data_IF_584783195334
#
_entry.id   IF_584783195334
#
_cell.length_a   1.000
_cell.length_b   1.000
_cell.length_c   1.000
_cell.angle_alpha   90.00
_cell.angle_beta   90.00
_cell.angle_gamma   90.00
#
_symmetry.space_group_name_H-M   'P 1'
#
loop_
_entity.id
_entity.type
_entity.pdbx_description
1 polymer ?
#
# COMPACT_ATOMS: atom_id res chain seq x y z
N UNK A 1 -6.29 15.14 -30.08
CA UNK A 1 -6.50 14.66 -31.13
C UNK A 1 -4.23 15.37 -31.08
N UNK A 2 -3.33 14.28 -31.87
CA UNK A 2 -2.55 13.93 -32.67
C UNK A 2 -1.64 13.21 -31.75
N UNK A 3 -2.09 12.22 -32.94
CA UNK A 3 -1.35 10.52 -33.07
C UNK A 3 0.17 11.58 -33.97
N UNK A 4 0.74 10.97 -33.59
CA UNK A 4 2.06 11.42 -34.42
C UNK A 4 2.74 9.65 -34.78
N UNK A 5 1.99 9.37 -36.05
CA UNK A 5 2.67 7.80 -36.14
C UNK A 5 4.00 7.62 -36.39
N UNK A 6 4.33 6.78 -35.59
CA UNK A 6 5.79 6.06 -35.86
C UNK A 6 6.22 5.63 -37.23
N UNK A 7 6.90 6.33 -38.33
CA UNK A 7 7.58 5.36 -39.26
C UNK A 7 7.35 4.51 -39.53
N UNK A 8 6.59 3.33 -40.21
CA UNK A 8 6.96 1.80 -40.17
C UNK A 8 8.60 1.14 -41.08
N UNK A 9 8.82 0.52 -40.64
CA UNK A 9 9.94 -0.21 -41.58
C UNK A 9 10.36 0.17 -42.98
N UNK A 10 9.51 0.48 -43.90
CA UNK A 10 9.65 0.47 -45.05
C UNK A 10 9.93 1.90 -45.12
N UNK A 11 9.53 2.85 -44.51
CA UNK A 11 10.07 4.29 -44.78
C UNK A 11 11.66 4.34 -44.26
N UNK A 12 12.24 3.16 -43.32
CA UNK A 12 13.89 3.49 -43.03
C UNK A 12 14.46 3.31 -44.10
N UNK A 13 13.98 2.34 -44.88
CA UNK A 13 14.75 1.98 -46.08
C UNK A 13 15.13 3.11 -47.61
N UNK A 14 13.78 4.04 -47.27
CA UNK A 14 13.83 5.10 -48.62
C UNK A 14 14.61 6.22 -47.91
N UNK A 15 14.92 6.33 -46.56
CA UNK A 15 15.72 7.49 -46.00
C UNK A 15 16.68 7.13 -46.30
N UNK A 16 17.65 6.16 -46.00
CA UNK A 16 18.87 5.58 -45.78
C UNK A 16 19.59 6.12 -46.88
N UNK A 17 19.30 6.41 -47.94
CA UNK A 17 20.26 7.07 -49.10
C UNK A 17 20.56 8.58 -49.84
N UNK A 18 19.93 9.38 -48.52
CA UNK A 18 19.74 10.75 -48.69
C UNK A 18 20.00 11.83 -47.84
N UNK A 19 20.26 11.27 -46.87
CA UNK A 19 20.71 12.69 -45.48
C UNK A 19 22.01 12.51 -44.84
N UNK A 20 22.38 13.30 -44.35
CA UNK A 20 23.85 13.03 -43.64
C UNK A 20 23.76 12.52 -42.48
N UNK A 21 24.54 11.61 -41.77
CA UNK A 21 25.36 10.66 -40.85
C UNK A 21 25.06 11.82 -39.85
N UNK A 22 25.12 12.66 -39.90
CA UNK A 22 25.01 14.21 -38.92
C UNK A 22 23.65 14.61 -38.35
N UNK A 23 22.88 14.43 -39.62
CA UNK A 23 21.21 14.25 -39.34
C UNK A 23 20.68 13.32 -38.26
N UNK A 24 21.17 12.03 -38.67
CA UNK A 24 20.47 11.05 -38.35
C UNK A 24 20.86 11.12 -36.72
N UNK A 25 22.13 11.06 -36.23
CA UNK A 25 22.85 11.35 -35.04
C UNK A 25 22.50 12.43 -34.02
N UNK A 26 21.98 13.43 -34.56
CA UNK A 26 21.31 14.60 -34.01
C UNK A 26 19.60 14.07 -33.70
N UNK A 27 18.55 12.73 -34.92
CA UNK A 27 17.77 13.17 -34.46
C UNK A 27 17.46 12.13 -33.25
N UNK A 28 18.86 10.76 -33.26
CA UNK A 28 18.80 9.82 -32.44
C UNK A 28 19.30 10.61 -31.20
N UNK A 29 19.98 11.70 -30.65
CA UNK A 29 20.19 12.52 -29.70
C UNK A 29 18.94 13.15 -28.72
N UNK A 30 18.12 13.81 -29.95
CA UNK A 30 16.78 14.76 -29.42
C UNK A 30 15.89 13.29 -29.43
N UNK A 31 15.85 12.29 -29.92
CA UNK A 31 14.77 11.24 -29.50
C UNK A 31 15.42 10.68 -27.99
N UNK A 32 16.76 10.31 -28.00
CA UNK A 32 16.74 10.13 -26.75
C UNK A 32 16.83 11.17 -24.94
N UNK A 33 17.12 12.31 -25.68
CA UNK A 33 16.53 13.62 -24.60
C UNK A 33 15.01 13.21 -24.65
N UNK A 34 14.11 13.30 -25.19
CA UNK A 34 12.82 13.53 -25.19
C UNK A 34 12.32 11.87 -24.52
N UNK A 35 12.67 11.19 -24.90
CA UNK A 35 12.45 9.55 -24.44
C UNK A 35 13.03 9.87 -22.64
N UNK A 36 14.25 10.21 -22.03
CA UNK A 36 14.65 10.78 -21.12
C UNK A 36 13.76 11.82 -20.20
N UNK A 37 13.49 12.91 -20.88
CA UNK A 37 12.52 13.73 -20.22
C UNK A 37 10.91 13.31 -19.85
N UNK A 38 10.98 12.36 -21.06
CA UNK A 38 9.21 11.83 -20.96
C UNK A 38 9.38 10.74 -19.64
N UNK A 39 10.76 10.11 -19.28
CA UNK A 39 11.05 9.38 -18.20
C UNK A 39 10.77 10.26 -16.85
N UNK A 40 11.30 11.19 -17.16
CA UNK A 40 12.04 12.05 -15.76
C UNK A 40 10.15 13.09 -15.71
N UNK A 41 9.54 13.15 -16.66
CA UNK A 41 8.26 13.83 -16.72
C UNK A 41 6.98 12.68 -15.93
N UNK A 42 7.28 11.52 -16.17
CA UNK A 42 6.39 10.13 -15.52
C UNK A 42 7.20 9.87 -14.71
N UNK A 43 8.14 10.00 -14.22
CA UNK A 43 8.75 9.47 -13.01
C UNK A 43 8.12 10.76 -11.71
N UNK A 44 7.53 11.93 -11.99
CA UNK A 44 7.00 12.89 -11.41
C UNK A 44 5.66 13.56 -11.28
N UNK A 45 5.16 12.32 -11.85
CA UNK A 45 3.88 12.73 -11.90
C UNK A 45 2.97 11.62 -11.03
N UNK A 46 2.63 12.35 -10.10
CA UNK A 46 1.43 11.88 -9.50
C UNK A 46 -0.19 11.32 -9.64
N UNK A 47 -0.03 9.78 -9.57
CA UNK A 47 -1.00 9.11 -10.00
C UNK A 47 -2.69 9.63 -9.50
N UNK A 48 -2.31 9.61 -7.68
CA UNK A 48 -3.24 10.06 -7.13
C UNK A 48 -2.88 11.09 -6.06
N UNK A 49 -3.80 12.48 -5.85
CA UNK A 49 -3.36 13.40 -5.42
C UNK A 49 -4.77 13.68 -4.09
N UNK A 50 -4.48 13.83 -3.01
CA UNK A 50 -5.27 14.58 -1.90
C UNK A 50 -4.66 15.49 -1.44
N UNK A 51 -5.38 16.92 -1.85
CA UNK A 51 -4.92 17.99 -1.33
C UNK A 51 -6.27 18.92 -0.03
N UNK A 52 -5.70 18.83 0.85
CA UNK A 52 -5.84 19.69 1.90
C UNK A 52 -7.91 19.23 2.25
N UNK A 53 -7.99 17.75 2.23
CA UNK A 53 -9.05 17.17 2.24
C UNK A 53 -10.04 17.21 3.81
N UNK A 54 -11.10 17.65 3.22
CA UNK A 54 -11.90 18.13 4.96
C UNK A 54 -13.23 17.53 4.22
N UNK A 55 -13.62 17.09 5.62
CA UNK A 55 -15.18 16.27 5.66
C UNK A 55 -15.47 16.28 7.20
N UNK A 56 -16.62 17.08 7.51
CA UNK A 56 -16.54 17.05 9.15
C UNK A 56 -18.51 15.88 8.50
N UNK A 57 -18.47 15.21 9.17
CA UNK A 57 -19.90 14.62 9.57
C UNK A 57 -20.59 14.95 11.05
N UNK A 58 -19.81 15.95 11.77
CA UNK A 58 -20.47 16.31 13.01
C UNK A 58 -19.48 15.28 14.16
N UNK A 59 -19.58 15.76 15.63
CA UNK A 59 -18.94 14.71 16.67
C UNK A 59 -17.34 14.49 16.32
N UNK A 60 -16.92 15.08 15.77
CA UNK A 60 -15.16 14.62 15.58
C UNK A 60 -15.00 13.65 14.48
N UNK A 61 -16.29 12.76 13.79
CA UNK A 61 -15.97 12.24 12.82
C UNK A 61 -15.98 12.69 11.51
N UNK A 62 -15.08 12.22 11.06
CA UNK A 62 -14.66 12.93 9.59
C UNK A 62 -13.17 12.83 8.64
N UNK A 63 -12.67 13.57 8.01
CA UNK A 63 -11.53 13.77 7.46
C UNK A 63 -11.16 14.91 7.71
N UNK A 64 -9.83 15.68 8.20
CA UNK A 64 -9.88 16.76 8.37
C UNK A 64 -8.02 17.44 8.07
N UNK A 65 -7.89 18.20 6.87
CA UNK A 65 -7.00 18.65 6.27
C UNK A 65 -6.17 17.19 6.21
N UNK A 66 -6.66 16.25 5.20
CA UNK A 66 -5.63 15.23 4.99
C UNK A 66 -5.13 15.28 3.38
N UNK A 67 -3.43 15.02 3.26
CA UNK A 67 -2.92 15.54 2.14
C UNK A 67 -1.74 14.63 2.18
N UNK A 68 -1.79 13.91 1.22
CA UNK A 68 -0.79 12.91 0.21
C UNK A 68 -0.82 12.72 -1.09
N UNK A 69 -0.28 12.22 -1.61
CA UNK A 69 -0.39 11.88 -3.09
C UNK A 69 0.29 10.57 -3.66
N UNK A 70 0.54 9.92 -4.55
CA UNK A 70 0.56 8.12 -5.32
C UNK A 70 1.09 8.52 -6.20
N UNK A 71 2.52 7.94 -6.63
CA UNK A 71 3.70 8.26 -7.48
C UNK A 71 3.02 6.93 -8.94
N UNK A 72 3.34 7.55 -9.79
CA UNK A 72 3.19 6.40 -10.95
C UNK A 72 4.04 4.94 -10.51
N UNK A 73 2.99 3.78 -10.63
CA UNK A 73 3.95 2.46 -10.23
C UNK A 73 3.98 1.98 -8.70
N UNK A 74 3.75 3.22 -7.93
CA UNK A 74 4.11 2.88 -6.79
C UNK A 74 3.01 2.25 -5.88
N UNK A 75 3.11 1.23 -4.56
CA UNK A 75 2.11 0.89 -3.81
C UNK A 75 2.41 1.58 -2.65
N UNK A 76 1.09 2.20 -2.30
CA UNK A 76 0.95 3.21 -1.08
C UNK A 76 0.01 2.76 -0.06
N UNK A 77 0.18 2.18 1.35
CA UNK A 77 -0.52 1.80 2.12
C UNK A 77 -0.92 3.42 3.02
N UNK A 78 -2.07 3.00 2.92
CA UNK A 78 -2.55 4.02 4.50
C UNK A 78 -3.43 3.23 5.51
N UNK A 79 -2.65 3.57 6.40
CA UNK A 79 -2.35 2.21 7.46
C UNK A 79 -3.42 3.51 9.04
N UNK A 80 -4.64 2.49 9.47
CA UNK A 80 -4.65 2.99 10.59
C UNK A 80 -6.02 2.29 11.14
N UNK A 81 -6.54 2.72 12.65
CA UNK A 81 -7.10 1.78 13.08
C UNK A 81 -9.02 1.89 12.43
N UNK A 82 -9.74 0.93 12.55
CA UNK A 82 -11.19 1.46 12.04
C UNK A 82 -11.84 3.15 12.69
N UNK A 83 -12.59 3.49 11.56
CA UNK A 83 -13.36 4.22 12.11
C UNK A 83 -12.28 6.00 12.14
N UNK A 84 -10.62 5.23 11.55
CA UNK A 84 -9.66 6.37 11.69
C UNK A 84 -9.81 7.65 10.00
N UNK A 85 -10.62 7.24 9.52
CA UNK A 85 -10.59 8.37 8.28
C UNK A 85 -10.53 7.41 7.11
N UNK A 86 -9.72 6.45 6.82
CA UNK A 86 -9.75 5.43 5.86
C UNK A 86 -10.46 5.64 4.70
N UNK A 87 -11.62 4.89 4.92
CA UNK A 87 -13.05 4.65 3.76
C UNK A 87 -13.16 6.01 3.38
N UNK A 88 -13.70 6.71 4.40
CA UNK A 88 -14.06 8.35 4.29
C UNK A 88 -13.03 8.98 2.74
N UNK A 89 -12.05 8.64 3.07
CA UNK A 89 -10.53 8.85 2.14
C UNK A 89 -10.99 8.42 0.77
N UNK A 90 -10.96 7.47 0.97
CA UNK A 90 -11.06 6.68 -0.26
C UNK A 90 -12.24 6.69 -0.90
N UNK A 91 -13.46 7.47 -0.42
CA UNK A 91 -15.15 7.52 -1.07
C UNK A 91 -14.52 8.94 -1.49
N UNK A 92 -13.82 9.84 -1.37
CA UNK A 92 -13.95 11.37 -1.99
C UNK A 92 -12.88 10.77 -3.21
N UNK A 93 -11.95 10.07 -3.29
CA UNK A 93 -11.01 9.85 -4.20
C UNK A 93 -11.90 9.05 -5.31
N UNK A 94 -12.86 8.13 -4.88
CA UNK A 94 -14.29 7.66 -5.79
C UNK A 94 -14.42 8.40 -6.40
N UNK A 95 -15.02 9.74 -6.24
CA UNK A 95 -15.92 11.08 -6.32
C UNK A 95 -17.06 10.38 -6.22
N UNK A 96 -17.58 9.73 -4.52
CA UNK A 96 -18.83 9.25 -3.95
C UNK A 96 -19.55 10.39 -3.13
N UNK A 97 -18.36 10.67 -2.53
CA UNK A 97 -18.95 12.53 -1.98
C UNK A 97 -18.30 13.37 -2.28
N UNK A 98 -18.80 14.39 -1.90
CA UNK A 98 -18.12 15.72 -2.23
C UNK A 98 -17.51 16.42 -0.63
N UNK A 99 -16.15 16.74 -0.90
CA UNK A 99 -15.70 17.14 0.36
C UNK A 99 -16.21 18.28 0.77
N UNK A 100 -16.10 18.80 1.70
CA UNK A 100 -16.20 20.29 2.50
C UNK A 100 -15.33 21.38 1.81
N UNK A 101 -14.22 21.15 1.94
CA UNK A 101 -13.12 21.87 1.37
C UNK A 101 -11.65 20.41 0.90
N UNK A 102 -11.03 21.07 0.20
CA UNK A 102 -9.55 20.72 -0.25
C UNK A 102 -10.37 19.35 -1.99
N UNK A 103 -9.66 18.96 -2.30
CA UNK A 103 -9.81 18.80 -3.89
C UNK A 103 -9.00 17.10 -3.67
N UNK A 104 -9.69 16.21 -4.24
CA UNK A 104 -8.94 14.89 -5.00
C UNK A 104 -8.68 14.75 -6.30
N UNK A 105 -7.44 13.74 -6.70
CA UNK A 105 -7.30 13.91 -8.59
C UNK A 105 -7.45 12.78 -8.48
N UNK A 106 -7.48 12.08 -9.93
CA UNK A 106 -6.74 10.78 -9.91
C UNK A 106 -6.59 11.23 -11.71
N UNK A 107 -5.18 10.87 -11.90
CA UNK A 107 -4.65 10.96 -13.14
C UNK A 107 -4.85 12.49 -13.57
N UNK A 108 -4.71 13.34 -12.65
CA UNK A 108 -5.01 15.39 -12.86
C UNK A 108 -6.15 15.39 -13.19
N UNK A 109 -7.16 14.54 -13.19
CA UNK A 109 -8.69 14.71 -12.80
C UNK A 109 -9.32 15.05 -11.57
N UNK A 110 -10.28 15.95 -11.13
CA UNK A 110 -11.12 16.24 -10.29
C UNK A 110 -12.14 14.53 -10.03
N UNK A 111 -11.93 14.33 -9.01
CA UNK A 111 -12.83 12.74 -8.68
C UNK A 111 -14.13 13.51 -8.65
N UNK A 112 -14.25 14.13 -7.88
CA UNK A 112 -16.17 14.39 -7.42
C UNK A 112 -16.69 14.91 -8.93
N UNK A 113 -15.81 15.69 -9.44
CA UNK A 113 -16.48 16.59 -10.60
C UNK A 113 -16.48 15.83 -11.91
N UNK A 114 -15.69 14.91 -11.87
CA UNK A 114 -14.91 13.82 -13.45
C UNK A 114 -15.48 12.59 -12.75
N UNK A 115 -15.98 12.18 -11.96
CA UNK A 115 -15.91 10.34 -11.32
C UNK A 115 -16.42 9.32 -12.83
N UNK A 116 -17.21 9.90 -13.66
CA UNK A 116 -17.97 9.19 -14.50
C UNK A 116 -16.21 8.55 -15.82
N UNK A 117 -15.50 9.58 -15.67
CA UNK A 117 -14.24 9.56 -16.50
C UNK A 117 -12.76 8.66 -16.07
N UNK A 118 -13.14 8.92 -14.51
CA UNK A 118 -12.31 8.54 -13.65
C UNK A 118 -12.11 6.85 -13.30
N UNK A 119 -13.68 6.70 -12.96
CA UNK A 119 -13.93 5.03 -12.85
C UNK A 119 -13.76 4.13 -13.59
N UNK A 120 -13.21 4.56 -15.05
CA UNK A 120 -13.36 3.64 -16.20
C UNK A 120 -11.67 3.02 -15.77
N UNK A 121 -10.90 3.61 -14.95
CA UNK A 121 -9.39 3.33 -15.46
C UNK A 121 -8.90 2.90 -13.50
N UNK A 122 -10.24 3.09 -12.99
CA UNK A 122 -9.89 2.29 -12.22
C UNK A 122 -10.49 1.31 -11.36
N UNK A 123 -9.58 0.30 -10.53
CA UNK A 123 -10.29 -0.86 -10.16
C UNK A 123 -10.18 -0.25 -8.57
N UNK A 124 -11.88 -0.46 -7.96
CA UNK A 124 -11.99 -0.57 -6.77
C UNK A 124 -12.42 -2.29 -6.02
N UNK A 125 -11.72 -1.90 -4.98
CA UNK A 125 -12.59 -2.82 -3.66
C UNK A 125 -12.77 -2.17 -3.17
N UNK A 126 -14.29 -1.94 -2.14
CA UNK A 126 -14.81 -1.62 -1.12
C UNK A 126 -14.93 -2.50 0.42
N UNK A 127 -14.32 -1.57 1.37
CA UNK A 127 -13.97 -2.23 2.51
C UNK A 127 -15.57 -3.25 2.76
N UNK A 128 -16.59 -2.43 2.65
CA UNK A 128 -17.71 -3.67 3.19
C UNK A 128 -18.34 -3.89 1.37
N UNK A 129 -18.42 -5.18 1.34
CA UNK A 129 -18.86 -5.81 0.39
C UNK A 129 -20.54 -5.98 0.02
N UNK A 130 -21.09 -5.28 -0.15
CA UNK A 130 -22.55 -5.48 -1.16
C UNK A 130 -22.67 -5.53 -2.00
N UNK A 131 -23.12 -6.99 -2.46
CA UNK A 131 -23.33 -7.74 -3.99
C UNK A 131 -24.90 -7.60 -4.06
N UNK A 132 -25.45 -6.87 -5.71
CA UNK A 132 -26.64 -7.03 -6.16
C UNK A 132 -27.05 -8.30 -5.59
N UNK A 133 -28.47 -8.40 -5.29
CA UNK A 133 -29.31 -9.59 -5.11
C UNK A 133 -29.91 -10.28 -6.01
N UNK A 134 -30.08 -11.49 -5.80
CA UNK A 134 -30.81 -12.19 -7.88
C UNK A 134 -29.82 -12.00 -8.83
N UNK A 135 -28.70 -11.87 -8.98
CA UNK A 135 -27.57 -12.58 -9.80
C UNK A 135 -26.84 -13.54 -9.30
N UNK A 136 -26.60 -14.28 -9.66
CA UNK A 136 -25.15 -15.37 -9.68
C UNK A 136 -23.67 -14.19 -10.15
N UNK A 137 -23.04 -15.61 -9.30
CA UNK A 137 -21.41 -14.65 -9.24
C UNK A 137 -20.94 -14.27 -11.05
N UNK A 138 -21.30 -14.95 -11.81
CA UNK A 138 -21.46 -14.89 -13.48
C UNK A 138 -22.03 -14.34 -13.87
N UNK A 139 -23.13 -13.66 -13.57
CA UNK A 139 -24.17 -12.37 -13.68
C UNK A 139 -23.33 -11.27 -13.46
N UNK A 140 -22.96 -11.41 -12.45
CA UNK A 140 -22.56 -10.01 -11.73
C UNK A 140 -20.93 -9.97 -12.58
N UNK A 141 -20.35 -10.81 -12.54
CA UNK A 141 -19.36 -10.80 -13.14
C UNK A 141 -19.25 -9.69 -14.55
N UNK A 142 -20.37 -10.62 -15.03
CA UNK A 142 -20.68 -10.05 -16.94
C UNK A 142 -21.72 -9.17 -16.44
N UNK A 143 -22.09 -8.45 -15.69
CA UNK A 143 -22.73 -7.21 -15.32
C UNK A 143 -21.40 -5.87 -15.30
N UNK A 144 -20.52 -6.60 -14.66
CA UNK A 144 -18.97 -5.36 -14.59
C UNK A 144 -18.53 -5.88 -15.62
N UNK A 145 -18.43 -6.33 -16.18
CA UNK A 145 -17.64 -6.15 -17.43
C UNK A 145 -18.32 -4.88 -18.74
N UNK A 146 -19.43 -5.19 -18.50
CA UNK A 146 -20.63 -5.03 -19.59
C UNK A 146 -20.30 -2.82 -18.55
N UNK A 147 -20.67 -2.95 -17.95
CA UNK A 147 -20.57 -1.58 -16.81
C UNK A 147 -19.46 -0.70 -17.06
N UNK A 148 -17.89 -1.78 -17.62
CA UNK A 148 -16.57 -1.13 -17.50
C UNK A 148 -16.38 -0.77 -18.90
N UNK A 149 -17.14 -1.94 -20.06
CA UNK A 149 -16.93 -2.18 -21.68
C UNK A 149 -15.59 -2.10 -22.30
N UNK A 150 -15.05 -2.93 -20.92
CA UNK A 150 -13.41 -3.87 -21.32
C UNK A 150 -13.77 -5.36 -20.80
N UNK A 151 -13.61 -6.13 -21.70
CA UNK A 151 -13.69 -7.48 -21.60
C UNK A 151 -12.17 -8.08 -21.95
N UNK A 152 -11.85 -8.85 -20.72
CA UNK A 152 -10.83 -9.17 -21.01
C UNK A 152 -10.58 -10.90 -20.68
N UNK A 153 -11.00 -11.94 -21.13
CA UNK A 153 -11.13 -13.14 -20.86
C UNK A 153 -9.92 -13.90 -20.53
N UNK A 154 -8.72 -13.62 -20.65
CA UNK A 154 -7.42 -14.07 -20.36
C UNK A 154 -7.46 -13.82 -18.57
N UNK A 155 -7.65 -12.49 -18.55
CA UNK A 155 -7.39 -11.61 -17.07
C UNK A 155 -8.44 -12.08 -16.45
N UNK A 156 -9.65 -12.04 -16.56
CA UNK A 156 -10.61 -13.33 -15.84
C UNK A 156 -10.29 -14.23 -15.83
N UNK A 157 -10.14 -15.02 -15.93
CA UNK A 157 -9.27 -16.66 -16.43
C UNK A 157 -8.72 -16.45 -15.26
N UNK A 158 -7.28 -15.69 -15.10
CA UNK A 158 -6.15 -15.67 -14.52
C UNK A 158 -6.58 -15.68 -12.84
N UNK A 159 -7.54 -14.38 -12.71
CA UNK A 159 -7.99 -14.14 -11.42
C UNK A 159 -9.13 -14.85 -10.81
N UNK A 160 -9.65 -15.61 -11.16
CA UNK A 160 -10.24 -16.64 -11.22
C UNK A 160 -9.43 -17.98 -10.77
N UNK A 161 -8.58 -18.04 -11.20
CA UNK A 161 -7.89 -19.68 -11.02
C UNK A 161 -7.31 -18.68 -9.63
N UNK A 162 -6.33 -17.41 -9.75
CA UNK A 162 -5.48 -17.03 -8.61
C UNK A 162 -6.21 -16.88 -7.42
N UNK A 163 -7.80 -16.59 -7.27
CA UNK A 163 -8.61 -16.75 -6.06
C UNK A 163 -9.39 -18.08 -5.75
N UNK A 164 -9.16 -18.61 -6.98
CA UNK A 164 -9.92 -20.54 -6.33
C UNK A 164 -11.49 -20.18 -6.73
N UNK A 165 -11.89 -19.31 -7.46
CA UNK A 165 -13.25 -19.23 -7.48
C UNK A 165 -13.51 -19.95 -8.56
N UNK A 166 -14.63 -21.01 -7.98
CA UNK A 166 -14.98 -22.08 -8.61
C UNK A 166 -16.12 -22.04 -9.44
N UNK A 167 -16.28 -23.23 -10.51
CA UNK A 167 -17.74 -22.49 -10.99
C UNK A 167 -18.70 -23.05 -10.61
N UNK A 168 -19.12 -24.15 -9.70
CA UNK A 168 -20.17 -24.52 -8.59
C UNK A 168 -20.32 -23.06 -7.25
N UNK A 169 -19.19 -21.94 -7.49
CA UNK A 169 -19.55 -21.07 -6.23
C UNK A 169 -20.05 -19.68 -6.98
N UNK A 170 -19.74 -19.61 -8.59
CA UNK A 170 -20.10 -18.45 -9.18
C UNK A 170 -21.35 -18.97 -9.65
N UNK A 171 -21.85 -20.04 -10.08
CA UNK A 171 -23.20 -20.69 -10.36
C UNK A 171 -24.36 -19.71 -9.36
N UNK A 172 -23.80 -19.98 -8.01
CA UNK A 172 -24.56 -19.36 -6.86
C UNK A 172 -25.39 -18.30 -6.65
N UNK A 173 -25.90 -17.89 -5.82
CA UNK A 173 -26.63 -16.59 -5.70
C UNK A 173 -25.79 -15.86 -4.71
N UNK A 174 -25.82 -14.31 -5.37
CA UNK A 174 -24.88 -13.92 -5.06
C UNK A 174 -25.14 -13.46 -3.23
N UNK A 175 -26.41 -13.50 -2.89
CA UNK A 175 -27.10 -12.79 -1.73
C UNK A 175 -26.53 -14.07 -0.86
N UNK A 176 -26.41 -15.33 -1.49
CA UNK A 176 -26.17 -16.36 -0.48
C UNK A 176 -24.55 -16.90 -0.06
N UNK A 177 -23.97 -16.38 -0.80
CA UNK A 177 -22.23 -16.39 -1.14
C UNK A 177 -22.00 -15.99 0.69
N UNK A 178 -20.75 -17.10 0.83
CA UNK A 178 -20.46 -16.43 2.27
C UNK A 178 -19.34 -15.29 2.22
N UNK A 179 -18.52 -14.86 3.55
CA UNK A 179 -18.40 -13.34 3.11
C UNK A 179 -16.47 -13.58 2.20
N UNK A 180 -15.97 -14.61 2.19
CA UNK A 180 -15.14 -14.85 1.58
C UNK A 180 -15.07 -14.83 0.34
N UNK A 181 -15.90 -15.40 -0.06
CA UNK A 181 -16.33 -16.10 -1.46
C UNK A 181 -17.08 -14.62 -2.22
N UNK A 182 -17.81 -13.83 -1.65
CA UNK A 182 -18.12 -12.39 -2.15
C UNK A 182 -17.19 -11.20 -2.18
N UNK A 183 -15.84 -11.30 -1.03
CA UNK A 183 -14.56 -10.31 -1.30
C UNK A 183 -13.45 -11.09 -2.41
N UNK A 184 -13.53 -12.60 -2.26
CA UNK A 184 -12.78 -13.08 -3.68
C UNK A 184 -13.43 -12.65 -5.02
N UNK A 185 -14.51 -12.63 -5.14
CA UNK A 185 -15.42 -12.48 -6.40
C UNK A 185 -15.55 -10.57 -6.60
N UNK A 186 -15.44 -9.99 -5.56
CA UNK A 186 -15.02 -8.35 -5.74
C UNK A 186 -13.58 -8.29 -5.96
N UNK A 187 -12.48 -8.76 -5.63
CA UNK A 187 -11.87 -8.99 -6.30
C UNK A 187 -11.34 -8.95 -7.68
N UNK A 188 -11.71 -10.32 -7.95
CA UNK A 188 -11.70 -10.69 -9.24
C UNK A 188 -12.97 -9.49 -10.39
N UNK A 189 -13.99 -8.71 -9.94
CA UNK A 189 -14.31 -7.78 -10.51
C UNK A 189 -13.94 -6.54 -10.50
N UNK A 190 -12.92 -6.34 -9.78
CA UNK A 190 -12.46 -4.88 -9.92
C UNK A 190 -11.45 -5.11 -10.12
N UNK A 191 -10.22 -6.23 -10.71
CA UNK A 191 -9.78 -6.71 -11.60
C UNK A 191 -9.54 -7.15 -12.99
N UNK A 192 -10.24 -7.66 -12.71
CA UNK A 192 -10.87 -8.48 -14.53
C UNK A 192 -10.22 -7.92 -15.67
N UNK A 193 -10.66 -6.38 -15.28
CA UNK A 193 -10.29 -4.76 -16.98
C UNK A 193 -9.13 -5.02 -16.58
N UNK A 194 -8.09 -5.36 -16.20
CA UNK A 194 -6.80 -5.09 -15.70
C UNK A 194 -6.70 -3.73 -16.34
N UNK A 195 -7.08 -2.72 -15.04
CA UNK A 195 -6.82 -0.95 -14.33
C UNK A 195 -5.85 -1.01 -14.38
N UNK A 196 -5.24 0.56 -14.51
CA UNK A 196 -4.20 0.95 -14.36
C UNK A 196 -3.69 1.37 -12.72
N UNK A 197 -5.13 2.18 -12.15
CA UNK A 197 -4.92 2.42 -10.16
C UNK A 197 -5.89 1.25 -10.02
N UNK A 198 -5.30 0.39 -8.89
CA UNK A 198 -6.08 0.17 -8.01
C UNK A 198 -6.28 0.45 -6.87
N UNK A 199 -7.45 1.22 -5.80
CA UNK A 199 -8.12 1.04 -4.81
C UNK A 199 -8.18 0.27 -3.79
N UNK A 200 -7.86 -0.47 -3.32
CA UNK A 200 -8.30 -1.26 -2.30
C UNK A 200 -8.34 -1.09 -0.90
N UNK A 201 -9.78 -1.21 -0.78
CA UNK A 201 -10.16 -1.09 0.80
C UNK A 201 -10.56 -1.89 1.69
N UNK A 202 -9.99 -2.26 2.40
CA UNK A 202 -9.61 -3.74 3.25
C UNK A 202 -9.51 -4.83 2.99
N UNK A 203 -8.52 -4.72 1.35
CA UNK A 203 -8.83 -5.79 0.55
C UNK A 203 -9.32 -7.31 0.64
N UNK A 204 -8.31 -7.48 2.17
CA UNK A 204 -7.90 -8.91 2.75
C UNK A 204 -9.09 -9.45 4.23
N UNK A 205 -10.10 -8.39 4.32
CA UNK A 205 -10.62 -8.51 5.15
C UNK A 205 -12.15 -9.39 4.78
N UNK A 206 -11.97 -10.48 5.42
CA UNK A 206 -12.53 -12.10 5.48
C UNK A 206 -12.55 -12.92 4.79
N UNK A 207 -10.95 -12.76 4.06
CA UNK A 207 -10.42 -13.88 3.45
C UNK A 207 -9.48 -14.89 4.56
N UNK A 208 -9.42 -16.28 4.18
CA UNK A 208 -8.45 -16.90 4.81
C UNK A 208 -6.87 -16.64 4.68
N UNK A 209 -6.34 -17.17 5.34
CA UNK A 209 -4.52 -16.87 5.60
C UNK A 209 -3.93 -17.10 4.13
N UNK A 210 -4.55 -18.29 3.53
CA UNK A 210 -3.92 -18.73 2.16
C UNK A 210 -4.58 -17.52 1.13
N UNK A 211 -5.40 -17.14 1.16
CA UNK A 211 -6.18 -16.10 0.32
C UNK A 211 -5.47 -14.83 0.65
N UNK A 212 -5.15 -14.85 1.82
CA UNK A 212 -3.98 -13.30 1.62
C UNK A 212 -3.11 -13.45 1.35
N UNK A 213 -2.17 -14.71 1.38
CA UNK A 213 -1.01 -14.67 0.83
C UNK A 213 -1.32 -14.77 -0.98
N UNK A 214 -2.07 -15.15 -1.43
CA UNK A 214 -2.12 -14.97 -2.69
C UNK A 214 -2.55 -13.50 -2.91
N UNK A 215 -3.25 -12.61 -2.44
CA UNK A 215 -3.59 -11.92 -2.74
C UNK A 215 -2.09 -10.35 -2.32
N UNK A 216 -1.16 -11.01 -1.17
CA UNK A 216 0.04 -10.22 -1.20
C UNK A 216 0.71 -10.19 -2.53
N UNK A 217 0.84 -11.78 -2.47
CA UNK A 217 1.58 -12.53 -4.09
C UNK A 217 1.04 -11.32 -5.29
N UNK A 218 -0.48 -11.35 -5.60
CA UNK A 218 -1.16 -10.40 -6.41
C UNK A 218 -0.61 -8.93 -6.47
N UNK A 219 -0.50 -8.61 -4.95
CA UNK A 219 0.05 -7.09 -5.79
C UNK A 219 1.29 -6.68 -5.48
N UNK A 220 2.02 -7.45 -5.40
CA UNK A 220 3.53 -7.71 -6.08
C UNK A 220 3.58 -7.79 -7.50
N UNK A 221 2.66 -8.41 -7.96
CA UNK A 221 2.90 -8.88 -9.56
C UNK A 221 2.61 -7.71 -10.50
N UNK A 222 1.24 -7.29 -9.78
CA UNK A 222 0.84 -5.76 -10.19
C UNK A 222 1.79 -4.89 -10.10
N UNK A 223 2.35 -4.84 -8.90
CA UNK A 223 3.22 -4.06 -8.84
C UNK A 223 4.63 -4.04 -10.10
N UNK A 224 5.28 -4.69 -10.16
CA UNK A 224 5.68 -5.12 -11.24
C UNK A 224 5.34 -4.90 -12.07
N UNK A 225 4.40 -5.33 -13.21
CA UNK A 225 3.31 -4.94 -14.31
C UNK A 225 3.38 -2.50 -14.25
N UNK A 226 3.71 -2.04 -12.77
CA UNK A 226 3.60 -0.93 -13.17
C UNK A 226 2.53 0.08 -12.78
N UNK A 227 1.32 -1.11 -12.27
CA UNK A 227 0.32 -0.07 -11.42
C UNK A 227 0.24 0.56 -10.60
N UNK A 228 -0.10 1.55 -10.07
CA UNK A 228 -0.53 2.29 -9.18
C UNK A 228 -1.95 1.73 -8.21
N UNK A 229 -1.16 1.58 -7.04
CA UNK A 229 -1.77 1.02 -5.87
C UNK A 229 -1.73 1.53 -4.63
N UNK A 230 -3.06 2.11 -4.16
CA UNK A 230 -3.52 2.51 -2.91
C UNK A 230 -4.32 1.30 -1.91
N UNK A 231 -3.50 0.92 -1.00
CA UNK A 231 -3.88 -0.26 -0.05
C UNK A 231 -4.16 0.53 1.24
N UNK A 232 -5.76 0.52 1.68
CA UNK A 232 -5.99 0.72 3.20
C UNK A 232 -5.80 -0.10 3.42
N UNK A 233 -5.47 -0.95 5.16
CA UNK A 233 -5.26 -1.94 5.59
C UNK A 233 -5.69 -1.06 7.02
N UNK A 234 -5.91 -2.10 8.61
CA UNK A 234 -5.31 -1.96 9.47
C UNK A 234 -4.74 -3.36 10.16
N UNK A 235 -4.21 -4.26 9.12
CA UNK A 235 -3.38 -5.14 9.23
C UNK A 235 -1.94 -4.43 9.13
N UNK A 236 -0.83 -4.49 9.79
CA UNK A 236 0.55 -3.98 9.34
C UNK A 236 1.52 -4.94 8.80
N UNK A 237 1.67 -6.64 8.71
CA UNK A 237 1.87 -7.05 8.15
C UNK A 237 1.53 -7.06 6.75
N UNK A 238 0.63 -7.11 6.56
CA UNK A 238 0.16 -6.55 4.64
C UNK A 238 0.89 -5.06 4.39
N UNK A 239 0.34 -4.20 4.80
CA UNK A 239 0.93 -3.33 4.80
C UNK A 239 2.80 -3.09 4.47
N UNK A 240 3.26 -3.97 5.50
CA UNK A 240 4.83 -3.58 5.49
C UNK A 240 5.34 -4.57 4.27
N UNK A 241 4.45 -5.54 4.06
CA UNK A 241 5.08 -6.56 3.32
C UNK A 241 5.10 -5.73 1.32
N UNK A 242 3.77 -5.37 1.14
CA UNK A 242 3.32 -4.39 -0.03
C UNK A 242 3.99 -3.14 -0.06
N UNK A 243 3.64 -2.62 0.75
CA UNK A 243 3.70 -0.94 0.55
C UNK A 243 5.54 -0.67 0.27
N UNK A 244 5.32 0.14 -0.69
CA UNK A 244 6.60 1.38 -0.77
C UNK A 244 6.59 2.53 -0.02
N UNK A 245 5.33 3.25 0.24
CA UNK A 245 5.68 4.52 1.12
C UNK A 245 3.84 4.14 2.25
N UNK A 246 4.25 4.75 3.12
CA UNK A 246 3.16 4.43 4.14
C UNK A 246 2.85 5.92 4.43
N UNK A 247 1.39 6.38 4.80
CA UNK A 247 0.81 6.81 5.99
C UNK A 247 -0.10 6.61 6.72
N UNK A 248 0.33 7.27 8.01
CA UNK A 248 -0.70 6.36 8.65
C UNK A 248 -1.72 7.59 9.45
N UNK A 249 -3.18 7.14 9.49
CA UNK A 249 -4.00 8.25 9.59
C UNK A 249 -4.81 7.64 11.23
N UNK A 250 -5.23 8.80 11.51
CA UNK A 250 -5.69 9.12 13.01
C UNK A 250 -6.72 10.11 13.24
N UNK A 251 -7.71 9.83 13.73
CA UNK A 251 -8.78 10.42 14.14
C UNK A 251 -9.30 11.45 12.83
N UNK A 252 -9.41 11.03 11.85
CA UNK A 252 -9.19 12.20 10.52
C UNK A 252 -8.18 12.65 9.87
N UNK A 253 -7.02 12.75 10.54
CA UNK A 253 -5.78 12.92 10.19
C UNK A 253 -4.88 12.52 10.09
N UNK A 254 -3.74 12.69 8.80
CA UNK A 254 -2.67 11.78 8.52
C UNK A 254 -1.30 12.14 10.21
N UNK A 255 -0.79 11.50 10.51
CA UNK A 255 -0.26 11.55 11.83
C UNK A 255 1.29 11.26 11.37
N UNK A 256 1.35 10.67 10.45
CA UNK A 256 2.83 10.42 9.82
C UNK A 256 2.65 9.82 8.09
N UNK A 257 3.93 10.02 7.33
CA UNK A 257 4.12 9.36 6.46
C UNK A 257 5.60 9.06 6.19
N UNK A 258 6.05 8.01 5.72
CA UNK A 258 7.31 7.70 5.43
C UNK A 258 7.71 6.79 4.49
N UNK A 259 8.77 6.43 4.04
CA UNK A 259 9.10 5.17 2.95
C UNK A 259 9.42 3.78 3.73
N UNK A 260 8.56 2.50 3.39
CA UNK A 260 8.56 1.53 4.56
C UNK A 260 9.67 1.18 4.22
N UNK A 261 10.95 1.16 3.46
CA UNK A 261 12.71 0.56 3.52
C UNK A 261 13.31 1.34 4.10
N UNK A 262 12.73 2.57 4.94
CA UNK A 262 13.32 3.32 5.57
C UNK A 262 13.46 2.93 7.10
N UNK A 263 12.37 2.14 7.75
CA UNK A 263 12.34 1.37 8.74
C UNK A 263 12.93 0.28 8.93
N UNK A 264 13.11 -0.72 7.39
CA UNK A 264 14.20 -1.80 7.40
C UNK A 264 15.50 -1.10 7.79
N UNK A 265 15.81 -0.22 7.49
CA UNK A 265 17.35 0.55 7.09
C UNK A 265 17.48 1.39 8.39
N UNK A 266 16.78 1.41 9.30
CA UNK A 266 16.69 2.30 10.53
C UNK A 266 17.93 2.05 11.21
N UNK A 267 19.36 3.03 11.22
CA UNK A 267 20.45 3.24 12.46
C UNK A 267 20.29 2.36 13.47
N UNK A 268 19.15 2.31 14.13
CA UNK A 268 18.65 1.92 15.43
C UNK A 268 18.45 0.41 15.52
N UNK A 269 18.65 -0.66 16.04
CA UNK A 269 18.03 -1.51 15.87
C UNK A 269 17.75 -2.44 17.58
N UNK A 270 16.50 -3.24 17.62
CA UNK A 270 16.26 -3.41 18.69
C UNK A 270 16.83 -5.13 18.99
N UNK A 271 16.79 -5.66 20.07
CA UNK A 271 16.95 -6.91 20.58
C UNK A 271 16.36 -7.74 22.10
N UNK A 272 15.76 -8.47 21.81
CA UNK A 272 15.75 -8.72 22.61
C UNK A 272 16.37 -9.85 23.40
N UNK A 273 16.48 -9.76 24.76
CA UNK A 273 17.74 -10.46 25.80
C UNK A 273 17.10 -11.23 26.53
N UNK A 274 17.80 -12.54 26.85
CA UNK A 274 17.15 -12.92 27.97
C UNK A 274 18.63 -13.81 28.85
N UNK A 275 18.43 -13.82 29.98
CA UNK A 275 19.44 -13.87 31.19
C UNK A 275 19.52 -15.18 31.79
N UNK A 276 20.38 -15.20 32.94
CA UNK A 276 20.38 -17.20 33.27
C UNK A 276 19.51 -16.36 34.69
N UNK A 277 19.32 -15.26 35.36
CA UNK A 277 18.59 -14.60 36.68
C UNK A 277 18.35 -13.21 36.32
N UNK A 278 17.78 -12.69 37.05
CA UNK A 278 17.23 -11.75 37.25
C UNK A 278 18.63 -10.70 37.72
N UNK A 279 19.43 -11.16 38.24
CA UNK A 279 20.18 -10.12 39.03
C UNK A 279 21.62 -10.24 37.65
N UNK A 280 21.52 -11.46 37.02
CA UNK A 280 22.79 -10.83 35.31
C UNK A 280 21.94 -9.97 34.66
N UNK A 281 20.34 -9.72 34.86
CA UNK A 281 19.90 -8.18 33.93
C UNK A 281 20.64 -7.30 34.63
N UNK A 282 20.39 -7.51 35.88
CA UNK A 282 20.67 -5.61 36.76
C UNK A 282 22.07 -5.32 36.30
N UNK A 283 23.21 -6.13 36.72
CA UNK A 283 24.40 -6.39 36.14
C UNK A 283 24.75 -5.78 34.58
N UNK A 284 24.23 -6.32 34.36
CA UNK A 284 24.08 -5.77 32.63
C UNK A 284 23.62 -5.05 32.47
N UNK A 285 22.61 -4.31 32.58
CA UNK A 285 21.70 -2.81 32.27
C UNK A 285 22.72 -1.83 33.27
N UNK A 286 23.57 -2.10 34.66
CA UNK A 286 24.55 -1.04 34.97
C UNK A 286 25.49 -0.96 34.04
N UNK A 287 25.98 -1.67 33.38
CA UNK A 287 27.64 -1.35 32.22
C UNK A 287 26.60 -1.09 31.54
N UNK A 288 25.32 -1.21 30.58
CA UNK A 288 25.22 -0.50 29.65
C UNK A 288 24.82 1.01 29.71
N UNK A 289 24.88 1.46 30.68
CA UNK A 289 24.75 3.11 31.31
C UNK A 289 25.87 3.83 30.29
N UNK A 290 26.77 3.29 30.28
CA UNK A 290 27.92 4.30 29.68
C UNK A 290 27.70 4.26 27.84
N UNK A 291 26.80 3.32 27.19
CA UNK A 291 26.49 3.69 25.98
C UNK A 291 25.51 4.41 26.01
N UNK A 292 25.61 5.65 25.66
CA UNK A 292 24.77 6.67 25.37
C UNK A 292 23.68 6.18 24.82
N UNK A 293 23.68 5.66 23.07
CA UNK A 293 22.55 5.35 22.27
C UNK A 293 21.83 4.02 22.26
N UNK A 294 21.98 3.30 23.90
CA UNK A 294 21.31 2.24 24.58
C UNK A 294 19.90 2.70 24.76
N UNK A 295 19.33 2.01 24.77
CA UNK A 295 17.78 2.47 25.35
C UNK A 295 16.74 1.32 25.74
N UNK A 296 16.79 1.32 27.24
CA UNK A 296 15.62 0.10 27.92
C UNK A 296 14.55 0.26 27.33
N UNK A 297 13.82 -0.69 26.69
CA UNK A 297 12.35 -0.83 26.33
C UNK A 297 11.04 -1.08 27.40
N UNK A 298 11.48 -2.06 27.35
CA UNK A 298 10.52 -3.31 28.18
C UNK A 298 11.72 -4.22 29.66
N UNK A 299 11.28 -4.73 30.62
CA UNK A 299 12.38 -5.53 30.88
C UNK A 299 10.90 -6.83 32.15
N UNK A 300 11.29 -7.65 31.81
CA UNK A 300 10.28 -8.84 32.94
C UNK A 300 11.29 -9.41 33.26
N UNK A 301 11.59 -10.06 34.63
CA UNK A 301 11.85 -11.15 35.09
C UNK A 301 13.18 -11.05 34.83
N UNK A 302 14.00 -11.92 34.17
CA UNK A 302 15.12 -12.04 33.51
C UNK A 302 15.61 -11.94 32.02
N UNK A 303 14.08 -10.94 31.50
CA UNK A 303 14.24 -10.94 29.72
C UNK A 303 14.31 -9.20 29.90
N UNK A 304 14.68 -8.59 28.71
CA UNK A 304 14.99 -6.89 28.31
C UNK A 304 14.67 -7.02 26.52
N UNK A 305 13.87 -6.12 26.58
CA UNK A 305 13.73 -5.52 25.12
C UNK A 305 14.56 -4.05 25.07
N UNK A 306 15.27 -4.08 24.23
CA UNK A 306 16.23 -2.71 24.54
C UNK A 306 16.63 -2.40 22.92
N UNK A 307 17.04 -0.99 22.61
CA UNK A 307 17.16 -0.51 21.55
C UNK A 307 18.94 0.06 21.26
N UNK A 308 19.28 0.21 20.43
CA UNK A 308 21.31 0.60 20.49
C UNK A 308 21.26 1.03 18.97
N UNK A 309 22.01 2.31 18.58
CA UNK A 309 22.51 2.64 17.07
C UNK A 309 23.82 1.45 17.10
N UNK A 310 23.55 1.68 15.56
CA UNK A 310 24.62 0.10 14.64
C UNK A 310 26.10 0.57 15.44
N UNK A 311 26.51 1.82 15.06
CA UNK A 311 27.57 2.72 15.71
C UNK A 311 28.21 2.03 16.75
N UNK A 312 27.42 1.82 18.03
CA UNK A 312 27.37 0.68 19.75
C UNK A 312 27.41 -0.44 19.39
N UNK A 313 27.15 -1.18 18.45
CA UNK A 313 26.59 -2.63 19.07
C UNK A 313 27.84 -3.02 19.03
N UNK A 314 28.88 -3.39 18.66
CA UNK A 314 30.20 -3.57 19.27
C UNK A 314 30.73 -3.54 20.57
N UNK A 315 30.47 -2.37 21.36
CA UNK A 315 30.09 -2.19 22.88
C UNK A 315 29.60 -2.66 23.22
N UNK A 316 27.76 -3.17 22.73
CA UNK A 316 26.84 -3.88 23.01
C UNK A 316 27.24 -5.37 23.36
N UNK A 317 28.12 -6.02 22.17
CA UNK A 317 28.64 -7.27 21.87
C UNK A 317 29.51 -7.44 23.15
N UNK A 318 30.59 -6.91 23.76
CA UNK A 318 31.44 -6.86 24.06
C UNK A 318 30.82 -7.01 25.77
N UNK A 319 29.73 -6.13 26.33
CA UNK A 319 29.42 -6.32 27.55
C UNK A 319 28.70 -7.66 27.72
N UNK A 320 27.62 -7.95 26.56
CA UNK A 320 27.23 -9.18 26.55
C UNK A 320 27.79 -10.31 26.47
N UNK A 321 29.08 -10.52 26.36
CA UNK A 321 30.30 -11.69 26.34
C UNK A 321 30.29 -11.89 27.57
N UNK A 322 30.52 -10.58 28.64
CA UNK A 322 31.06 -10.85 29.94
C UNK A 322 29.64 -11.19 31.00
N UNK A 323 28.49 -11.02 30.22
CA UNK A 323 27.09 -11.16 31.24
C UNK A 323 26.62 -12.73 31.28
N UNK A 324 25.24 -13.56 31.58
CA UNK A 324 24.86 -14.16 31.57
C UNK A 324 24.16 -14.57 31.06
N UNK A 325 24.34 -14.26 29.73
CA UNK A 325 23.36 -14.22 28.62
C UNK A 325 23.13 -15.90 28.11
N UNK A 326 21.27 -16.00 28.09
CA UNK A 326 21.22 -16.79 27.97
C UNK A 326 20.30 -16.71 25.98
N UNK A 327 20.03 -15.83 25.61
CA UNK A 327 19.82 -15.85 24.86
C UNK A 327 19.77 -14.61 23.93
N UNK A 328 20.06 -13.92 22.91
CA UNK A 328 20.36 -12.44 22.28
C UNK A 328 19.77 -12.91 20.80
N UNK A 329 18.83 -12.29 20.56
CA UNK A 329 17.89 -12.16 19.35
C UNK A 329 17.89 -10.72 19.06
N UNK A 330 17.91 -10.63 17.04
CA UNK A 330 18.04 -8.94 16.92
C UNK A 330 16.17 -9.16 16.58
N UNK A 331 15.11 -8.65 16.76
CA UNK A 331 13.91 -8.01 16.50
C UNK A 331 14.09 -6.89 15.71
N UNK A 332 13.46 -7.42 14.21
CA UNK A 332 13.15 -5.71 13.73
C UNK A 332 12.50 -5.27 13.99
N UNK A 333 12.51 -3.55 14.07
CA UNK A 333 11.23 -3.07 14.12
C UNK A 333 10.04 -3.42 13.41
N UNK A 334 9.21 -3.81 14.26
CA UNK A 334 7.89 -3.88 13.45
C UNK A 334 7.50 -2.67 12.88
N UNK A 335 6.69 -2.76 11.69
CA UNK A 335 5.85 -1.11 11.36
C UNK A 335 4.91 -0.99 12.77
N UNK A 336 4.00 -2.28 13.52
CA UNK A 336 3.55 -2.38 14.45
C UNK A 336 4.30 -1.39 15.58
N UNK A 337 5.49 -1.85 16.15
CA UNK A 337 6.11 -1.35 16.89
C UNK A 337 6.13 0.50 16.67
N UNK A 338 6.59 1.08 15.86
CA UNK A 338 6.85 2.23 15.25
C UNK A 338 5.24 3.04 15.20
N UNK A 339 4.33 2.62 14.74
CA UNK A 339 2.94 2.79 15.04
C UNK A 339 2.68 3.17 16.54
N UNK A 340 2.86 2.15 17.36
CA UNK A 340 2.45 2.55 18.96
C UNK A 340 3.21 3.23 19.77
N UNK A 341 4.64 3.86 19.20
CA UNK A 341 5.26 4.88 19.95
C UNK A 341 3.99 6.27 19.59
N UNK A 342 3.50 6.33 18.24
CA UNK A 342 2.47 7.23 18.21
C UNK A 342 1.24 6.98 18.63
N UNK A 343 0.99 6.46 19.28
CA UNK A 343 -0.57 5.83 19.46
C UNK A 343 -0.27 5.66 21.42
N UNK A 344 0.88 5.65 22.15
CA UNK A 344 0.91 5.71 23.73
C UNK A 344 1.09 6.96 23.89
N UNK A 345 1.84 7.99 23.40
CA UNK A 345 1.65 9.60 24.12
C UNK A 345 0.24 9.68 24.47
N UNK A 346 -0.88 9.20 23.30
CA UNK A 346 -2.71 9.44 23.85
C UNK A 346 -3.02 8.46 24.85
N UNK A 347 -3.11 8.82 26.23
CA UNK A 347 -3.71 7.81 27.43
C UNK A 347 -4.68 7.34 27.34
N UNK A 348 -5.89 7.57 25.57
CA UNK A 348 -7.33 7.34 25.43
C UNK A 348 -7.38 6.34 24.89
N UNK A 349 -6.75 5.30 24.76
CA UNK A 349 -6.30 3.89 23.68
C UNK A 349 -6.64 2.82 24.22
N UNK A 350 -7.88 2.66 24.79
CA UNK A 350 -8.39 1.61 25.90
C UNK A 350 -9.24 0.90 24.69
N UNK A 351 -9.38 0.75 23.53
CA UNK A 351 -10.87 0.05 22.74
C UNK A 351 -10.02 -0.87 21.69
N UNK A 352 -9.09 -0.80 21.48
CA UNK A 352 -8.00 -1.27 20.27
C UNK A 352 -7.90 -3.12 20.39
N UNK A 353 -7.53 -3.50 21.47
CA UNK A 353 -6.96 -5.22 21.82
C UNK A 353 -8.21 -5.32 22.70
N UNK A 354 -9.20 -5.91 21.99
CA UNK A 354 -9.69 -7.23 21.80
C UNK A 354 -10.45 -7.53 20.98
#
# INVERSE_FOLDING_TARGET
MNSVNILTLTEKQYFSNAYDNSIMQQCSKVNSVYKKNLKERKKNMHVIEVENLTKDYGSGRGVFDVSFHVDDGEVFGFLGPNGAGKSTTIRHLMGFSKPDSGITKIEGRETFARYYEVLKDVGYIPGEIALPAGLTGWEFLRMMQDMQGKKNEERLKYMLDLFELKDGELKGDTKRMSLGVKRKLAVVAANMSDPKVLILDEPTSGLDPVMQENFIGFIHEEKKRGKTILLSSHIFSEIDSTCDRIATIKDGKIVSQFVANELKHATRKFYSLEFNCEKDLKEFLGKTKEIKSFTLLENSGAKCFASIEDKDLNKLIAILSSSGVKSFSNRKESLEDYFMKFYKEDKDFKGALK
#
